data_IF_131174654486
#
_entry.id   IF_131174654486
#
_cell.length_a   1.000
_cell.length_b   1.000
_cell.length_c   1.000
_cell.angle_alpha   90.00
_cell.angle_beta   90.00
_cell.angle_gamma   90.00
#
_symmetry.space_group_name_H-M   'P 1'
#
loop_
_entity.id
_entity.type
_entity.pdbx_description
1 polymer ?
#
# COMPACT_ATOMS: atom_id res chain seq x y z
N UNK A 1 -0.35 -11.02 9.52
CA UNK A 1 -1.11 -11.48 8.35
C UNK A 1 -1.74 -10.23 7.95
N UNK A 2 -2.41 -9.57 6.88
CA UNK A 2 -2.82 -8.46 6.46
C UNK A 2 -4.28 -8.75 6.99
N UNK A 3 -4.48 -7.51 7.66
CA UNK A 3 -6.11 -7.73 8.09
C UNK A 3 -6.47 -6.07 7.54
N UNK A 4 -7.44 -6.87 6.59
CA UNK A 4 -7.64 -5.61 5.73
C UNK A 4 -8.67 -5.99 4.20
N UNK A 5 -9.15 -5.30 3.29
CA UNK A 5 -9.77 -5.71 2.24
C UNK A 5 -9.07 -6.10 1.43
N UNK A 6 -9.73 -6.85 0.51
CA UNK A 6 -8.57 -7.56 -0.94
C UNK A 6 -8.32 -6.37 -1.90
N UNK A 7 -7.45 -6.79 -2.80
CA UNK A 7 -7.27 -5.90 -3.98
C UNK A 7 -8.86 -5.70 -5.35
N UNK A 8 -8.97 -6.84 -5.11
CA UNK A 8 -10.59 -6.90 -5.71
C UNK A 8 -11.68 -6.07 -5.16
N UNK A 9 -11.96 -6.32 -3.60
CA UNK A 9 -13.23 -5.31 -2.79
C UNK A 9 -12.45 -3.92 -3.19
N UNK A 10 -11.14 -3.37 -2.91
CA UNK A 10 -10.83 -2.23 -3.08
C UNK A 10 -10.33 -1.70 -4.81
N UNK A 11 -10.40 -2.89 -4.97
CA UNK A 11 -10.29 -2.70 -7.12
C UNK A 11 -11.63 -1.66 -7.43
N UNK A 12 -12.50 -1.91 -7.04
CA UNK A 12 -14.18 -1.25 -7.34
C UNK A 12 -14.47 -0.05 -6.54
N UNK A 13 -13.18 0.68 -5.69
CA UNK A 13 -13.55 1.85 -4.40
C UNK A 13 -12.34 2.43 -4.91
N UNK A 14 -12.70 3.56 -4.89
CA UNK A 14 -11.77 5.29 -5.48
C UNK A 14 -10.72 5.25 -4.12
N UNK A 15 -9.21 5.64 -4.85
CA UNK A 15 -8.32 5.35 -3.88
C UNK A 15 -8.33 6.39 -2.41
N UNK A 16 -8.84 7.53 -2.44
CA UNK A 16 -9.34 7.92 -1.55
C UNK A 16 -10.20 7.42 -0.39
N UNK A 17 -10.81 6.55 -0.47
CA UNK A 17 -11.27 5.48 0.37
C UNK A 17 -10.59 4.61 0.56
N UNK A 18 -9.31 4.58 0.47
CA UNK A 18 -8.41 3.81 0.96
C UNK A 18 -8.07 3.63 2.49
N UNK A 19 -7.70 2.62 3.62
CA UNK A 19 -6.49 2.85 4.82
C UNK A 19 -5.57 2.91 4.37
N UNK A 20 -4.38 3.97 5.51
CA UNK A 20 -3.20 4.09 4.95
C UNK A 20 -2.61 3.05 5.19
N UNK A 21 -3.30 1.86 6.04
CA UNK A 21 -2.51 0.72 6.11
C UNK A 21 -2.91 -0.40 4.85
N UNK A 22 -3.78 0.08 3.91
CA UNK A 22 -4.13 -0.74 2.93
C UNK A 22 -3.28 -0.29 2.16
N UNK A 23 -2.88 0.96 1.56
CA UNK A 23 -2.15 1.56 0.93
C UNK A 23 -0.70 1.92 0.97
N UNK A 24 -0.08 1.57 2.04
CA UNK A 24 1.20 0.75 2.72
C UNK A 24 1.32 -0.51 2.29
N UNK A 25 0.30 -1.43 2.49
CA UNK A 25 0.43 -2.80 2.52
C UNK A 25 0.37 -3.20 0.75
N UNK A 26 -0.15 -2.02 -0.12
CA UNK A 26 -0.57 -2.81 -1.44
C UNK A 26 0.71 -2.08 -2.14
N UNK A 27 0.92 -0.80 -1.52
CA UNK A 27 2.33 -0.32 -1.99
C UNK A 27 3.67 -1.11 -1.51
N UNK A 28 3.88 -1.72 -0.84
CA UNK A 28 4.80 -2.74 -0.45
C UNK A 28 4.57 -3.88 -1.54
N UNK A 29 3.64 -4.66 -1.62
CA UNK A 29 3.44 -5.59 -2.23
C UNK A 29 3.71 -5.50 -3.79
N UNK A 30 2.99 -4.32 -4.33
CA UNK A 30 3.04 -4.16 -5.96
C UNK A 30 5.27 -3.37 -5.97
N UNK A 31 5.13 -3.28 -4.89
CA UNK A 31 7.04 -2.87 -5.12
C UNK A 31 7.99 -3.85 -5.56
N UNK A 32 7.41 -4.95 -4.46
CA UNK A 32 8.56 -6.67 -4.81
C UNK A 32 7.81 -7.42 -6.23
N UNK A 33 6.59 -7.07 -6.71
CA UNK A 33 6.29 -7.58 -7.99
C UNK A 33 6.34 -6.68 -9.16
N UNK A 34 7.08 -5.80 -8.98
CA UNK A 34 6.40 -4.41 -10.23
C UNK A 34 7.48 -4.60 -11.43
N UNK A 35 8.64 -5.53 -11.66
CA UNK A 35 9.26 -6.51 -12.77
C UNK A 35 8.16 -6.96 -13.72
N UNK A 36 7.79 -7.86 -13.09
CA UNK A 36 6.34 -8.96 -13.69
C UNK A 36 4.96 -7.96 -13.64
N UNK A 37 4.85 -6.75 -13.61
CA UNK A 37 3.16 -6.63 -13.36
C UNK A 37 3.01 -6.22 -15.05
N UNK A 38 2.07 -6.50 -15.97
CA UNK A 38 1.57 -6.31 -17.13
C UNK A 38 1.61 -4.27 -17.12
N UNK A 39 1.13 -3.47 -18.03
CA UNK A 39 0.56 -2.31 -18.04
C UNK A 39 -0.72 -1.64 -17.13
N UNK A 40 -1.72 -2.57 -16.77
CA UNK A 40 -2.41 -2.52 -15.98
C UNK A 40 -2.22 -2.28 -14.54
N UNK A 41 -1.39 -3.37 -14.47
CA UNK A 41 -0.79 -3.50 -12.98
C UNK A 41 0.24 -2.49 -12.23
N UNK A 42 0.82 -1.78 -13.46
CA UNK A 42 1.63 -0.56 -13.59
C UNK A 42 0.90 0.49 -12.79
N UNK A 43 -0.43 0.48 -14.29
CA UNK A 43 -1.49 1.52 -13.66
C UNK A 43 -1.83 1.96 -12.76
N UNK A 44 -2.17 0.32 -11.71
CA UNK A 44 -3.17 0.73 -10.82
C UNK A 44 -1.78 1.00 -9.44
N UNK A 45 -0.21 0.34 -9.81
CA UNK A 45 0.63 1.26 -9.03
C UNK A 45 0.84 2.31 -8.91
N UNK A 46 0.71 2.84 -10.00
CA UNK A 46 1.20 5.16 -10.26
C UNK A 46 -0.04 5.29 -9.50
N UNK A 47 -1.47 4.93 -9.86
CA UNK A 47 -2.34 5.32 -9.13
C UNK A 47 -2.26 5.30 -7.40
N UNK A 48 -2.21 3.83 -6.73
CA UNK A 48 -1.88 4.00 -5.63
C UNK A 48 -0.61 4.93 -5.09
N UNK A 49 0.61 5.10 -5.96
CA UNK A 49 1.68 6.17 -5.26
C UNK A 49 0.91 7.38 -5.09
N UNK A 50 0.16 7.90 -6.36
CA UNK A 50 -0.69 9.39 -6.35
C UNK A 50 -1.60 9.49 -5.49
N UNK A 51 -1.95 8.57 -4.80
CA UNK A 51 -2.64 8.67 -3.76
C UNK A 51 -1.72 9.03 -2.69
N UNK A 52 -1.13 8.15 -2.34
CA UNK A 52 0.18 8.23 -1.31
C UNK A 52 0.87 9.72 -1.28
N UNK A 53 1.18 9.85 -2.57
CA UNK A 53 1.77 11.79 -2.21
C UNK A 53 1.39 12.43 -2.64
N UNK A 54 -0.44 12.56 -2.54
CA UNK A 54 -1.73 13.59 -2.30
C UNK A 54 -1.94 13.26 -0.91
N UNK A 55 -1.69 12.52 -0.07
CA UNK A 55 -1.73 12.37 1.58
C UNK A 55 -0.47 12.89 2.26
N UNK A 56 0.41 13.63 1.72
CA UNK A 56 1.73 13.68 2.09
C UNK A 56 2.52 12.91 2.30
N UNK A 57 2.85 11.82 1.47
CA UNK A 57 3.51 10.34 1.99
C UNK A 57 3.08 9.39 2.65
N UNK A 58 3.16 8.34 2.96
CA UNK A 58 3.38 6.85 4.15
C UNK A 58 4.62 7.76 5.07
N UNK A 59 3.83 8.43 6.19
CA UNK A 59 4.25 8.98 7.70
C UNK A 59 4.64 7.16 7.62
N UNK A 60 5.98 6.91 7.14
CA UNK A 60 7.04 5.89 8.12
C UNK A 60 7.42 6.30 9.55
N UNK A 61 6.18 5.42 10.00
CA UNK A 61 6.77 4.94 11.59
C UNK A 61 7.92 4.28 11.29
N UNK A 62 8.83 5.00 10.95
CA UNK A 62 10.71 4.61 10.48
C UNK A 62 11.04 3.53 11.03
N UNK A 63 11.34 2.34 10.42
CA UNK A 63 12.04 1.36 11.36
C UNK A 63 13.19 1.70 12.02
N UNK A 64 13.45 2.36 13.77
CA UNK A 64 14.39 2.16 13.96
C UNK A 64 14.84 1.35 14.25
N UNK A 65 16.43 1.01 14.67
CA UNK A 65 17.17 -0.21 14.24
C UNK A 65 17.09 -0.60 16.45
N UNK A 66 16.20 -0.02 16.89
CA UNK A 66 15.82 -0.21 18.20
C UNK A 66 14.30 -0.87 18.61
N UNK A 67 13.26 -0.83 17.59
CA UNK A 67 11.97 -1.16 17.45
C UNK A 67 11.99 -2.17 16.44
N UNK A 68 11.83 -3.69 16.49
CA UNK A 68 11.23 -4.42 15.65
C UNK A 68 9.81 -4.09 15.01
N UNK A 69 10.16 -4.27 14.00
CA UNK A 69 9.14 -4.45 12.52
C UNK A 69 7.75 -5.05 12.78
N UNK A 70 7.25 -4.94 14.04
CA UNK A 70 6.34 -6.33 14.31
C UNK A 70 5.09 -4.92 13.98
N UNK A 71 4.31 -5.17 13.20
CA UNK A 71 3.23 -4.35 13.39
C UNK A 71 2.16 -5.28 13.77
N UNK A 72 1.68 -4.98 15.36
CA UNK A 72 0.84 -5.92 15.91
C UNK A 72 -0.69 -5.86 15.28
N UNK A 73 -0.98 -6.51 14.43
CA UNK A 73 -2.66 -7.03 14.16
C UNK A 73 -3.03 -7.56 15.14
N UNK A 74 -4.04 -6.56 15.69
CA UNK A 74 -5.46 -6.78 16.48
C UNK A 74 -6.15 -7.93 15.58
#
# INVERSE_FOLDING_TARGET
MYVGRDLSQLGMMSKDQWKDTELAYFHHAFQQILPYLNEEGQSKYREIMSEIENRGGLHRNEADYTHGTTVKYD
#
